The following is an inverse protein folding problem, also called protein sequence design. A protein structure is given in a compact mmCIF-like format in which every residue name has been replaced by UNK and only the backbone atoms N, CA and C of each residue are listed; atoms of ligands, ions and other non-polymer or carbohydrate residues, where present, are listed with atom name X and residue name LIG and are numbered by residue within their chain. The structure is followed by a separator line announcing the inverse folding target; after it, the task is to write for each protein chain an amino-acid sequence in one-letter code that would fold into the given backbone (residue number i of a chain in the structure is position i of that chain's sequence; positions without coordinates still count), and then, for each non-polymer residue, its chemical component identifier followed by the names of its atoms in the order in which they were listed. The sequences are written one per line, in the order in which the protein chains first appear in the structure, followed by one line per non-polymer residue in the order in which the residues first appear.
data_IF_099589926238
#
_entry.id   IF_099589926238
#
_cell.length_a   1.000
_cell.length_b   1.000
_cell.length_c   1.000
_cell.angle_alpha   90.00
_cell.angle_beta   90.00
_cell.angle_gamma   90.00
#
_symmetry.space_group_name_H-M   'P 1'
#
loop_
_entity.id
_entity.type
_entity.pdbx_description
1 polymer ?
#
# COMPACT_ATOMS: atom_id res chain seq x y z
N UNK A 1 -25.13 19.20 1.62
CA UNK A 1 -23.84 19.57 2.54
C UNK A 1 -22.60 18.78 1.51
N UNK A 2 -21.52 19.88 0.67
CA UNK A 2 -20.30 19.21 -0.01
C UNK A 2 -19.96 19.73 1.40
N UNK A 3 -18.97 18.33 1.72
CA UNK A 3 -17.93 19.26 2.76
C UNK A 3 -16.47 19.70 2.02
N UNK A 4 -16.55 21.30 1.84
CA UNK A 4 -14.95 21.53 1.33
C UNK A 4 -13.85 21.15 2.06
N UNK A 5 -13.48 20.17 2.82
CA UNK A 5 -12.73 20.04 3.77
C UNK A 5 -11.59 19.04 3.36
N UNK A 6 -10.25 19.79 3.71
CA UNK A 6 -9.04 18.90 3.95
C UNK A 6 -9.46 17.95 4.83
N UNK A 7 -9.59 16.28 4.25
CA UNK A 7 -9.85 15.48 4.78
C UNK A 7 -8.49 14.41 4.78
N UNK A 8 -8.15 13.73 5.72
CA UNK A 8 -6.90 12.57 5.94
C UNK A 8 -6.95 11.50 4.85
N UNK A 9 -5.81 11.57 4.43
CA UNK A 9 -6.08 10.81 3.00
C UNK A 9 -5.77 9.41 3.62
N UNK A 10 -6.49 8.11 3.15
CA UNK A 10 -6.19 6.66 3.66
C UNK A 10 -5.85 5.94 2.53
N UNK A 11 -3.91 5.25 3.46
CA UNK A 11 -2.94 4.22 2.23
C UNK A 11 -3.68 3.07 2.99
N UNK A 12 -3.60 2.30 1.90
CA UNK A 12 -3.80 0.70 2.09
C UNK A 12 -1.99 -0.09 2.00
N UNK A 13 -1.56 -0.60 2.26
CA UNK A 13 -0.18 -0.89 2.02
C UNK A 13 0.10 -2.55 2.79
N UNK A 14 0.99 -3.29 1.55
CA UNK A 14 0.81 -4.83 1.85
C UNK A 14 2.27 -5.17 2.43
N UNK A 15 2.46 -5.93 3.43
CA UNK A 15 3.32 -6.40 4.36
C UNK A 15 3.63 -7.77 3.72
N UNK A 16 4.00 -8.50 2.11
CA UNK A 16 4.07 -9.46 1.28
C UNK A 16 5.26 -10.14 1.42
N UNK A 17 5.68 -11.25 2.53
CA UNK A 17 6.77 -12.16 2.74
C UNK A 17 6.67 -13.66 1.76
N UNK A 18 7.62 -13.87 1.33
CA UNK A 18 7.77 -14.88 0.60
C UNK A 18 7.80 -16.41 1.80
N UNK A 19 8.00 -17.09 1.14
CA UNK A 19 8.39 -19.16 2.03
C UNK A 19 9.35 -18.78 2.65
N UNK A 20 10.64 -17.70 2.44
CA UNK A 20 12.02 -17.40 2.83
C UNK A 20 12.23 -16.64 3.97
N UNK A 21 10.96 -15.84 4.39
CA UNK A 21 10.67 -14.76 5.37
C UNK A 21 11.07 -13.75 4.48
N UNK A 22 11.36 -13.40 3.06
CA UNK A 22 12.68 -11.98 2.44
C UNK A 22 11.15 -11.19 2.11
N UNK A 23 10.58 -10.05 2.92
CA UNK A 23 9.50 -9.06 2.72
C UNK A 23 9.94 -8.43 1.16
N UNK A 24 9.02 -8.14 0.69
CA UNK A 24 8.96 -7.17 -0.49
C UNK A 24 8.71 -5.75 -0.02
N UNK A 25 9.92 -4.94 -1.25
CA UNK A 25 9.82 -3.57 -1.04
C UNK A 25 10.34 -2.76 -2.59
N UNK A 26 9.55 -1.77 -2.51
CA UNK A 26 9.69 -1.02 -3.86
C UNK A 26 10.45 -0.15 -3.47
N UNK A 27 10.94 1.07 -4.71
CA UNK A 27 11.69 2.60 -4.45
C UNK A 27 10.44 3.11 -5.14
N UNK A 28 9.78 4.50 -3.72
CA UNK A 28 8.97 4.88 -4.72
C UNK A 28 9.19 6.13 -5.41
N UNK A 29 7.99 5.68 -6.47
CA UNK A 29 8.60 7.03 -7.20
C UNK A 29 7.19 8.18 -7.39
N UNK A 30 6.38 8.28 -6.17
CA UNK A 30 5.50 9.37 -5.74
C UNK A 30 6.13 10.48 -5.08
N UNK A 31 5.62 11.38 -5.44
CA UNK A 31 6.04 12.72 -4.81
C UNK A 31 6.75 12.88 -2.90
N UNK A 32 5.75 12.49 -2.56
CA UNK A 32 5.95 11.25 -1.56
C UNK A 32 6.84 10.84 -0.76
N UNK A 33 8.02 10.89 0.06
CA UNK A 33 9.23 9.79 -0.26
C UNK A 33 10.04 9.21 -1.50
N UNK A 34 9.89 10.34 -2.49
CA UNK A 34 10.70 9.63 -3.70
C UNK A 34 11.58 9.53 -3.49
N UNK A 35 11.73 7.76 -4.02
CA UNK A 35 13.47 7.21 -3.81
C UNK A 35 13.81 6.60 -2.87
N UNK A 36 12.94 6.87 -1.80
CA UNK A 36 12.60 5.91 -0.33
C UNK A 36 11.96 4.81 -0.72
N UNK A 37 12.62 3.69 0.01
CA UNK A 37 11.55 2.19 -0.06
C UNK A 37 10.65 2.02 1.14
N UNK A 38 9.55 1.83 0.31
CA UNK A 38 7.41 1.54 0.91
C UNK A 38 7.47 -0.10 0.55
N UNK A 39 6.44 -0.47 1.21
CA UNK A 39 5.90 -1.32 0.93
C UNK A 39 4.95 -0.92 -0.56
N UNK A 40 4.21 -1.89 -1.46
CA UNK A 40 3.24 -1.54 -2.54
C UNK A 40 2.19 -1.57 -2.00
N UNK A 41 1.88 -0.72 -2.19
CA UNK A 41 0.47 -0.52 -2.55
C UNK A 41 -0.36 1.48 -2.74
N UNK A 42 -1.42 1.50 -2.13
CA UNK A 42 -1.68 3.00 -2.62
C UNK A 42 -3.31 3.56 -1.21
N UNK A 43 -4.14 4.26 -2.35
CA UNK A 43 -4.81 4.70 -2.32
C UNK A 43 -6.09 3.69 -2.08
N UNK A 44 -7.23 4.16 -0.80
CA UNK A 44 -8.37 3.15 -0.81
C UNK A 44 -9.33 4.17 -1.10
N UNK A 45 -9.86 3.63 -2.23
CA UNK A 45 -11.07 4.01 -2.78
C UNK A 45 -12.63 4.10 -2.06
N UNK A 46 -13.26 5.00 -2.29
CA UNK A 46 -14.80 5.26 -2.09
C UNK A 46 -15.71 3.57 -2.14
N UNK A 47 -15.64 2.95 -1.21
CA UNK A 47 -16.66 2.10 -1.20
C UNK A 47 -16.00 0.39 -1.20
N UNK A 48 -14.46 0.47 -1.46
CA UNK A 48 -14.01 -0.44 -1.56
C UNK A 48 -13.26 -0.70 0.23
N UNK A 49 -12.95 -2.21 0.02
CA UNK A 49 -12.29 -3.04 1.10
C UNK A 49 -10.98 -3.09 1.44
N UNK A 50 -10.55 -2.58 2.68
CA UNK A 50 -8.96 -2.17 2.68
C UNK A 50 -8.36 -3.49 2.28
N UNK A 51 -8.32 -4.52 2.07
CA UNK A 51 -7.92 -5.85 1.57
C UNK A 51 -8.30 -5.95 -0.13
N UNK A 52 -9.14 -5.56 -0.54
CA UNK A 52 -9.19 -5.30 -1.77
C UNK A 52 -8.60 -4.37 -2.25
N UNK A 53 -8.46 -3.15 -1.91
CA UNK A 53 -7.73 -2.42 -2.09
C UNK A 53 -5.91 -2.51 -2.14
N UNK A 54 -5.48 -2.85 -1.17
CA UNK A 54 -3.94 -3.48 -1.32
C UNK A 54 -4.07 -4.96 -1.96
N UNK A 55 -4.63 -5.80 -2.43
CA UNK A 55 -4.49 -6.79 -3.54
C UNK A 55 -4.62 -5.98 -4.90
N UNK A 56 -5.47 -4.89 -5.29
CA UNK A 56 -5.23 -4.17 -6.14
C UNK A 56 -3.96 -3.22 -6.73
N UNK A 57 -3.81 -2.42 -5.67
CA UNK A 57 -2.78 -1.80 -5.92
C UNK A 57 -1.65 -2.35 -6.09
N UNK A 58 -1.35 -3.53 -5.14
CA UNK A 58 0.15 -4.63 -5.60
C UNK A 58 0.01 -5.35 -6.70
N UNK A 59 -1.09 -5.85 -7.19
CA UNK A 59 -1.11 -5.95 -8.98
C UNK A 59 -0.89 -5.21 -9.82
N UNK A 60 -1.38 -4.25 -9.71
CA UNK A 60 -0.84 -2.57 -10.37
C UNK A 60 0.56 -2.50 -10.33
N UNK A 61 1.28 -2.07 -8.98
CA UNK A 61 2.60 -1.60 -8.95
C UNK A 61 3.53 -2.84 -9.59
N UNK A 62 3.04 -4.02 -8.98
CA UNK A 62 4.31 -5.28 -9.00
C UNK A 62 3.78 -6.33 -10.02
N UNK A 63 2.61 -6.27 -10.62
CA UNK A 63 2.13 -7.66 -11.32
C UNK A 63 2.06 -8.82 -10.04
N UNK A 64 2.11 -8.55 -9.32
CA UNK A 64 2.04 -10.22 -8.42
C UNK A 64 1.08 -9.89 -7.87
N UNK A 65 0.02 -11.21 -7.79
CA UNK A 65 -1.39 -11.79 -7.12
C UNK A 65 -1.20 -11.81 -5.44
N UNK A 66 -1.59 -11.10 -4.88
CA UNK A 66 -1.33 -11.57 -3.40
C UNK A 66 -2.68 -11.29 -2.53
N UNK A 67 -3.03 -12.36 -1.09
CA UNK A 67 -4.26 -12.57 -0.09
C UNK A 67 -3.88 -11.87 1.11
N UNK A 68 -4.40 -10.36 1.36
CA UNK A 68 -4.43 -9.97 2.54
C UNK A 68 -4.72 -10.56 2.92
N UNK A 69 -5.00 -10.99 4.43
CA UNK A 69 -5.34 -11.98 6.02
C UNK A 69 -5.69 -11.03 6.88
N UNK A 70 -4.97 -10.10 7.05
CA UNK A 70 -4.78 -9.38 9.09
C UNK A 70 -4.14 -7.46 8.31
N UNK A 71 -4.97 -6.95 9.13
CA UNK A 71 -4.52 -5.83 9.51
C UNK A 71 -3.48 -6.20 10.51
N UNK A 72 -2.29 -5.43 10.36
CA UNK A 72 -1.12 -5.51 11.30
C UNK A 72 -0.84 -4.28 11.62
N UNK A 73 -1.28 -3.10 11.37
CA UNK A 73 -0.81 -1.88 11.72
C UNK A 73 -1.59 -0.51 11.61
N UNK A 74 -1.14 0.34 12.11
CA UNK A 74 -1.65 1.49 11.36
C UNK A 74 -0.90 2.59 11.96
N UNK A 75 -0.83 3.88 10.97
CA UNK A 75 0.23 4.74 11.41
C UNK A 75 -1.03 6.35 10.85
N UNK A 76 -0.44 7.65 11.80
CA UNK A 76 -1.36 9.17 11.75
C UNK A 76 -0.14 10.01 11.33
N UNK A 77 0.12 9.68 9.86
CA UNK A 77 1.45 10.84 9.60
C UNK A 77 0.49 11.84 8.63
N UNK A 78 1.15 13.03 9.53
CA UNK A 78 1.43 14.80 9.80
C UNK A 78 2.56 14.91 8.78
N UNK A 79 2.30 15.69 7.55
CA UNK A 79 3.23 16.62 7.17
C UNK A 79 3.00 17.87 6.38
N UNK A 80 2.84 18.63 8.12
CA UNK A 80 2.35 20.45 7.44
C UNK A 80 3.01 20.92 6.31
N UNK A 81 4.23 20.57 5.98
CA UNK A 81 5.02 21.30 5.41
C UNK A 81 4.42 20.94 3.24
N UNK A 82 3.88 19.50 3.48
CA UNK A 82 3.50 19.20 2.25
C UNK A 82 1.64 19.44 2.06
N UNK A 83 1.24 20.09 3.15
CA UNK A 83 -0.09 20.02 3.72
C UNK A 83 -0.76 18.71 3.12
N UNK A 84 0.15 17.77 3.66
CA UNK A 84 -0.68 16.08 3.57
C UNK A 84 -0.67 15.44 5.25
N UNK A 85 -1.83 14.63 5.03
CA UNK A 85 -2.57 13.92 6.48
C UNK A 85 -2.43 12.75 5.49
N UNK A 86 -1.93 11.67 6.01
CA UNK A 86 -2.23 10.39 5.98
C UNK A 86 -2.61 9.52 7.25
N UNK A 87 -3.68 8.63 6.60
CA UNK A 87 -3.65 7.30 7.92
C UNK A 87 -3.60 6.11 7.45
N UNK A 88 -1.98 5.76 7.46
CA UNK A 88 -1.58 4.69 6.66
C UNK A 88 -2.39 3.22 7.48
N UNK A 89 -2.67 1.91 6.76
CA UNK A 89 -2.66 0.85 6.89
C UNK A 89 -2.25 -0.05 6.61
N UNK A 90 -1.44 -0.82 6.91
CA UNK A 90 -0.65 -2.26 6.96
C UNK A 90 -0.97 -3.45 7.15
N UNK A 91 -1.10 -4.27 5.89
CA UNK A 91 -1.99 -5.76 6.09
C UNK A 91 -0.34 -6.50 6.09
N UNK A 92 -0.60 -7.81 7.10
CA UNK A 92 0.37 -9.14 6.38
C UNK A 92 -0.51 -9.18 4.81
N UNK A 93 0.23 -10.25 4.51
CA UNK A 93 -0.43 -10.31 2.82
C UNK A 93 0.46 -11.65 2.40
N UNK A 94 -0.06 -12.63 1.76
CA UNK A 94 0.76 -13.65 1.27
C UNK A 94 0.65 -13.92 -0.23
N UNK A 95 1.99 -14.43 -1.31
CA UNK A 95 1.27 -14.82 -2.63
C UNK A 95 0.53 -15.27 -2.73
N UNK A 96 -0.39 -15.47 -3.86
CA UNK A 96 -1.17 -16.36 -4.22
C UNK A 96 -0.61 -17.91 -4.99
N UNK A 97 0.62 -17.10 -5.63
CA UNK A 97 1.27 -17.77 -6.82
C UNK A 97 2.43 -17.79 -5.96
N UNK A 98 3.30 -18.69 -4.98
CA UNK A 98 4.48 -18.70 -4.41
C UNK A 98 6.00 -18.94 -5.35
N UNK A 99 5.81 -18.76 -6.37
CA UNK A 99 7.03 -18.40 -7.38
C UNK A 99 6.97 -17.48 -8.52
N UNK A 100 5.92 -17.10 -8.39
CA UNK A 100 5.60 -15.26 -9.18
C UNK A 100 6.79 -14.34 -8.62
N UNK A 101 7.38 -13.73 -9.00
CA UNK A 101 8.66 -12.72 -9.09
C UNK A 101 7.69 -11.54 -9.44
N UNK A 102 7.81 -10.57 -8.45
CA UNK A 102 7.77 -9.13 -8.83
C UNK A 102 8.11 -8.62 -10.10
N UNK A 103 7.29 -7.65 -10.69
CA UNK A 103 7.64 -7.23 -12.27
C UNK A 103 7.27 -5.31 -11.81
N UNK A 104 8.46 -4.61 -12.09
CA UNK A 104 8.29 -3.46 -12.10
C UNK A 104 7.49 -3.25 -13.54
N UNK A 105 6.45 -2.22 -13.45
CA UNK A 105 5.70 -1.63 -14.46
C UNK A 105 6.65 -0.75 -14.96
N UNK A 106 7.35 -0.61 -16.57
CA UNK A 106 8.27 0.40 -16.91
C UNK A 106 6.92 1.67 -16.90
#
# INVERSE_FOLDING_TARGET
MACNGLHPRVGIFAIVSDEQGRILIGRRLSTLGKGHWGFPGGHLEQGEDFFACVERETLEETGLEIRATKVVGLTNDKFPELDKHYVTVFTKSERTKAQQEPQVSN
#
